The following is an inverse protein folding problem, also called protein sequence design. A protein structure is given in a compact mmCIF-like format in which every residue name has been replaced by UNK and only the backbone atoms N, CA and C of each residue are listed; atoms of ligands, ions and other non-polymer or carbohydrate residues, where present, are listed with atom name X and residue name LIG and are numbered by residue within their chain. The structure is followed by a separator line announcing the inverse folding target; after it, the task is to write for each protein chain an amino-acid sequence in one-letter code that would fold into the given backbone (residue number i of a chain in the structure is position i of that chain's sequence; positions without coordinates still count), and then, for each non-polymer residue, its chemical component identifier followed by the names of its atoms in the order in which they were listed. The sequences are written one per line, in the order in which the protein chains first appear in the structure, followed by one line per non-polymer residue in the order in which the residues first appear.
data_IF_856458678725
#
_entry.id   IF_856458678725
#
_cell.length_a   1.000
_cell.length_b   1.000
_cell.length_c   1.000
_cell.angle_alpha   90.00
_cell.angle_beta   90.00
_cell.angle_gamma   90.00
#
_symmetry.space_group_name_H-M   'P 1'
#
loop_
_entity.id
_entity.type
_entity.pdbx_description
1 polymer ?
#
# COMPACT_ATOMS: atom_id res chain seq x y z
N UNK A 1 -0.87 1.99 -7.51
CA UNK A 1 -0.94 1.30 -6.84
C UNK A 1 -1.56 0.64 -7.05
N UNK A 2 -3.19 0.64 -7.34
CA UNK A 2 -4.68 -0.76 -7.56
C UNK A 2 -3.54 -2.01 -8.16
N UNK A 3 -3.10 -1.33 -9.24
CA UNK A 3 -2.15 -2.28 -10.22
C UNK A 3 -1.18 -3.01 -9.38
N UNK A 4 -0.26 -2.63 -8.51
CA UNK A 4 0.07 -2.81 -7.82
C UNK A 4 0.24 -4.19 -6.35
N UNK A 5 -1.00 -3.50 -6.11
CA UNK A 5 -1.97 -4.62 -5.31
C UNK A 5 -2.34 -5.62 -5.54
N UNK A 6 -2.97 -5.30 -6.82
CA UNK A 6 -3.22 -6.67 -7.64
C UNK A 6 -2.30 -7.94 -8.39
N UNK A 7 -1.30 -6.85 -8.63
CA UNK A 7 0.06 -8.09 -8.79
C UNK A 7 0.61 -8.65 -7.18
N UNK A 8 0.66 -8.23 -5.94
CA UNK A 8 0.76 -9.08 -5.06
C UNK A 8 -0.17 -9.61 -4.44
N UNK A 9 -1.55 -10.01 -5.21
CA UNK A 9 -2.67 -10.95 -4.97
C UNK A 9 -2.51 -11.44 -5.47
N UNK A 10 -1.77 -11.26 -6.86
CA UNK A 10 -2.14 -13.04 -7.78
C UNK A 10 -0.68 -13.51 -7.21
N UNK A 11 0.74 -13.03 -7.00
CA UNK A 11 1.74 -14.18 -6.21
C UNK A 11 1.48 -14.04 -4.91
N UNK A 12 0.56 -13.54 -3.82
CA UNK A 12 0.60 -14.03 -2.56
C UNK A 12 -0.26 -15.35 -2.64
N UNK A 13 -1.25 -15.74 -3.72
CA UNK A 13 -1.87 -16.46 -3.88
C UNK A 13 -1.77 -17.26 -4.68
N UNK A 14 -0.52 -17.50 -5.30
CA UNK A 14 -0.13 -18.21 -5.90
C UNK A 14 -0.08 -19.63 -5.27
N UNK A 15 -0.39 -20.78 -6.14
CA UNK A 15 -0.14 -22.56 -5.59
C UNK A 15 1.04 -22.47 -5.44
N UNK A 16 2.12 -21.65 -6.60
CA UNK A 16 3.65 -21.95 -6.61
C UNK A 16 4.56 -20.94 -4.99
N UNK A 17 4.05 -20.27 -4.62
CA UNK A 17 4.67 -19.83 -3.35
C UNK A 17 3.88 -20.10 -1.63
N UNK A 18 3.13 -21.11 -1.55
CA UNK A 18 2.08 -21.37 -0.71
C UNK A 18 3.20 -21.61 0.69
N UNK A 19 4.13 -22.39 0.33
CA UNK A 19 5.51 -22.16 1.33
C UNK A 19 6.02 -21.15 1.34
N UNK A 20 6.12 -20.28 0.77
CA UNK A 20 7.29 -19.04 0.65
C UNK A 20 6.94 -18.19 1.38
N UNK A 21 8.03 -18.31 2.13
CA UNK A 21 7.94 -16.46 3.09
C UNK A 21 8.34 -14.91 1.95
N UNK A 22 6.88 -13.81 2.31
CA UNK A 22 6.99 -13.01 1.71
C UNK A 22 7.82 -11.62 2.64
N UNK A 23 8.29 -10.89 2.03
CA UNK A 23 8.57 -10.04 2.41
C UNK A 23 8.53 -8.68 1.51
N UNK A 24 7.44 -7.73 2.25
CA UNK A 24 7.04 -6.14 1.50
C UNK A 24 7.88 -5.15 1.65
N UNK A 25 8.67 -4.34 0.42
CA UNK A 25 9.46 -3.39 0.91
C UNK A 25 8.38 -2.25 0.51
N UNK A 26 7.71 -1.59 1.45
CA UNK A 26 6.98 -0.37 0.80
C UNK A 26 8.58 0.86 0.88
N UNK A 27 8.42 1.14 -0.42
CA UNK A 27 9.44 2.07 -0.51
C UNK A 27 8.97 3.73 -0.59
N UNK A 28 9.57 4.34 -1.13
CA UNK A 28 9.82 6.20 -1.23
C UNK A 28 8.91 6.46 0.21
N UNK A 29 8.82 6.20 1.73
CA UNK A 29 8.29 6.61 2.79
C UNK A 29 8.68 7.77 3.19
N UNK A 30 9.44 8.46 2.58
CA UNK A 30 10.13 9.95 2.48
C UNK A 30 9.00 10.71 2.01
N UNK A 31 8.86 10.52 0.31
CA UNK A 31 7.79 10.96 -0.18
C UNK A 31 6.44 10.71 0.04
N UNK A 32 6.27 9.52 0.77
CA UNK A 32 4.46 9.31 0.93
C UNK A 32 4.07 10.35 2.16
N UNK A 33 5.14 10.45 3.40
CA UNK A 33 5.06 11.69 4.40
C UNK A 33 4.75 13.06 4.17
N UNK A 34 5.73 13.61 2.90
CA UNK A 34 5.84 14.71 2.62
C UNK A 34 4.29 15.07 1.65
N UNK A 35 4.13 14.14 0.88
CA UNK A 35 2.41 14.27 0.24
C UNK A 35 1.36 14.04 1.22
N UNK A 36 1.58 13.42 2.07
CA UNK A 36 0.20 12.91 2.95
C UNK A 36 0.04 14.39 4.01
N UNK A 37 1.17 15.13 4.01
CA UNK A 37 0.71 16.59 4.76
C UNK A 37 -0.03 17.78 3.76
N UNK A 38 -0.34 17.32 2.30
CA UNK A 38 -0.83 18.06 1.24
C UNK A 38 -1.75 17.83 0.90
N UNK A 39 -1.84 16.27 0.81
CA UNK A 39 -3.27 15.77 0.31
C UNK A 39 -3.41 14.51 1.32
N UNK A 40 -4.84 14.11 1.49
CA UNK A 40 -5.41 13.46 2.47
C UNK A 40 -5.24 11.97 1.83
N UNK A 41 -5.05 11.28 2.35
CA UNK A 41 -4.94 9.74 1.82
C UNK A 41 -6.28 9.01 1.17
N UNK A 42 -7.40 9.89 1.82
CA UNK A 42 -8.77 9.19 1.42
C UNK A 42 -9.31 9.69 0.22
N UNK A 43 -8.02 10.31 -0.61
CA UNK A 43 -8.24 10.51 -2.31
C UNK A 43 -8.57 9.28 -2.62
N UNK A 44 -7.35 8.52 -2.18
CA UNK A 44 -7.90 6.90 -2.71
C UNK A 44 -8.03 5.88 -2.01
N UNK A 45 -8.79 6.17 -0.59
CA UNK A 45 -9.50 5.60 0.48
C UNK A 45 -10.44 5.81 1.30
N UNK A 46 -11.40 6.58 0.84
CA UNK A 46 -12.54 6.93 1.19
C UNK A 46 -13.01 6.52 2.58
N UNK A 47 -12.45 5.34 2.86
CA UNK A 47 -12.97 4.60 4.23
C UNK A 47 -11.88 4.51 5.07
N UNK A 48 -11.05 5.30 4.86
CA UNK A 48 -9.59 5.80 5.91
C UNK A 48 -10.74 6.39 6.97
N UNK A 49 -10.29 6.00 7.95
CA UNK A 49 -10.48 6.85 9.38
C UNK A 49 -9.83 7.13 10.16
N UNK A 50 -8.33 7.13 9.72
CA UNK A 50 -7.07 7.64 10.41
C UNK A 50 -6.94 9.33 10.78
N UNK A 51 -6.32 9.52 11.83
CA UNK A 51 -6.24 11.02 11.07
C UNK A 51 -5.70 11.73 9.73
N UNK A 52 -6.42 12.78 9.70
CA UNK A 52 -6.25 13.71 8.46
C UNK A 52 -5.01 14.47 9.03
N UNK A 53 -3.81 14.43 8.92
CA UNK A 53 -2.47 14.94 8.86
C UNK A 53 -2.76 16.47 9.52
N UNK A 54 -2.73 17.23 10.16
CA UNK A 54 -2.15 18.43 10.41
C UNK A 54 -1.20 19.39 9.69
#
# INVERSE_FOLDING_TARGET
MLESMRLFESICNSRWFINTSMIVFLNKTDLFIEKIKRKTIKVCFNDYKGKEYF
#
